data_IF_257218322724
#
_entry.id   IF_257218322724
#
_cell.length_a   1.000
_cell.length_b   1.000
_cell.length_c   1.000
_cell.angle_alpha   90.00
_cell.angle_beta   90.00
_cell.angle_gamma   90.00
#
_symmetry.space_group_name_H-M   'P 1'
#
loop_
_entity.id
_entity.type
_entity.pdbx_description
1 polymer ?
#
# COMPACT_ATOMS: atom_id res chain seq x y z
N UNK A 1 3.29 5.13 -5.06
CA UNK A 1 3.33 4.58 -6.82
C UNK A 1 4.55 5.28 -7.58
N UNK A 2 4.97 6.31 -7.47
CA UNK A 2 6.09 6.98 -8.46
C UNK A 2 7.37 6.12 -8.06
N UNK A 3 8.16 5.91 -6.62
CA UNK A 3 8.79 5.25 -6.43
C UNK A 3 9.14 3.99 -6.54
N UNK A 4 7.76 3.27 -6.42
CA UNK A 4 7.93 1.68 -6.79
C UNK A 4 7.85 1.67 -8.45
N UNK A 5 7.25 2.37 -9.52
CA UNK A 5 7.38 2.44 -10.51
C UNK A 5 9.06 2.14 -11.36
N UNK A 6 9.45 3.67 -10.76
CA UNK A 6 10.92 3.97 -11.21
C UNK A 6 11.74 2.92 -10.63
N UNK A 7 11.73 2.42 -9.13
CA UNK A 7 12.39 0.97 -9.01
C UNK A 7 12.01 -0.16 -9.53
N UNK A 8 10.45 -0.67 -9.96
CA UNK A 8 10.37 -1.94 -10.49
C UNK A 8 10.93 -1.98 -12.17
N UNK A 9 11.24 -1.01 -12.81
CA UNK A 9 11.82 -0.78 -13.82
C UNK A 9 13.07 -1.14 -14.02
N UNK A 10 14.14 -0.63 -12.91
CA UNK A 10 15.59 -0.82 -12.94
C UNK A 10 15.76 -2.27 -12.50
N UNK A 11 15.23 -2.61 -11.26
CA UNK A 11 15.27 -4.18 -10.37
C UNK A 11 14.54 -4.88 -11.58
N UNK A 12 13.44 -4.79 -12.12
CA UNK A 12 12.49 -6.32 -12.12
C UNK A 12 12.62 -6.17 -13.93
N UNK A 13 13.00 -5.16 -14.39
CA UNK A 13 13.44 -4.95 -16.10
C UNK A 13 11.97 -4.60 -16.35
N UNK A 14 10.63 -4.40 -15.62
CA UNK A 14 9.61 -4.58 -16.08
C UNK A 14 9.23 -3.71 -16.94
N UNK A 15 9.04 -3.18 -18.49
CA UNK A 15 8.63 -1.78 -18.85
C UNK A 15 7.68 -1.38 -18.72
N UNK A 16 7.09 -0.25 -18.35
CA UNK A 16 5.99 0.27 -18.58
C UNK A 16 5.52 1.33 -19.81
N UNK A 17 3.96 1.02 -20.57
CA UNK A 17 4.02 1.60 -21.40
C UNK A 17 4.06 3.47 -21.26
N UNK A 18 3.67 3.83 -22.32
CA UNK A 18 3.76 5.38 -22.07
C UNK A 18 2.74 5.82 -21.51
N UNK A 19 1.70 4.80 -21.64
CA UNK A 19 0.02 5.45 -21.12
C UNK A 19 0.08 5.17 -19.82
N UNK A 20 0.52 3.60 -19.36
CA UNK A 20 1.17 3.31 -17.54
C UNK A 20 1.70 4.76 -17.34
N UNK A 21 3.21 5.13 -17.23
CA UNK A 21 3.87 6.37 -17.29
C UNK A 21 2.56 7.27 -16.42
N UNK A 22 2.02 7.70 -17.51
CA UNK A 22 0.89 9.08 -17.26
C UNK A 22 0.03 8.72 -16.41
N UNK A 23 -0.42 7.44 -16.37
CA UNK A 23 -1.57 6.72 -15.19
C UNK A 23 -0.49 7.06 -13.79
N UNK A 24 0.34 6.60 -13.85
CA UNK A 24 1.01 6.81 -12.04
C UNK A 24 1.28 8.44 -11.66
N UNK A 25 1.93 9.28 -12.64
CA UNK A 25 2.49 10.38 -13.00
C UNK A 25 0.98 11.21 -12.78
N UNK A 26 0.22 10.78 -13.09
CA UNK A 26 -1.61 11.45 -12.87
C UNK A 26 -1.83 11.07 -11.65
N UNK A 27 -1.82 9.65 -11.01
CA UNK A 27 -2.10 9.57 -9.28
C UNK A 27 -1.11 10.10 -8.72
N UNK A 28 -0.32 10.19 -8.79
CA UNK A 28 0.82 10.85 -7.88
C UNK A 28 0.10 12.43 -7.72
N UNK A 29 -0.37 13.19 -8.47
CA UNK A 29 -0.56 14.39 -8.78
C UNK A 29 -1.31 14.29 -8.14
N UNK A 30 -2.67 13.28 -8.68
CA UNK A 30 -4.05 13.00 -7.36
C UNK A 30 -3.95 13.21 -5.97
N UNK A 31 -2.56 12.23 -5.53
CA UNK A 31 -2.24 11.86 -4.13
C UNK A 31 -1.97 13.58 -3.56
N UNK A 32 -0.85 14.06 -3.87
CA UNK A 32 -0.74 15.41 -3.45
C UNK A 32 -1.82 16.30 -3.64
N UNK A 33 -2.91 16.00 -4.80
CA UNK A 33 -3.82 17.33 -4.52
C UNK A 33 -4.84 16.95 -3.37
N UNK A 34 -4.87 15.93 -2.62
CA UNK A 34 -5.81 15.52 -1.56
C UNK A 34 -4.94 15.49 -0.40
N UNK A 35 -3.66 15.43 -0.40
CA UNK A 35 -2.79 16.07 0.69
C UNK A 35 -2.99 17.12 1.13
N UNK A 36 -2.34 18.23 0.15
CA UNK A 36 -2.57 19.34 -0.01
C UNK A 36 -3.46 20.64 0.69
N UNK A 37 -4.66 20.24 1.38
CA UNK A 37 -5.29 20.42 1.85
C UNK A 37 -5.38 20.40 3.57
N UNK A 38 -4.75 19.80 4.02
CA UNK A 38 -3.81 19.53 5.21
C UNK A 38 -2.41 20.03 5.17
N UNK A 39 -2.16 21.63 5.69
CA UNK A 39 -1.18 22.11 6.08
C UNK A 39 -0.02 21.68 5.83
N UNK A 40 0.59 21.65 4.44
CA UNK A 40 1.96 21.12 4.01
C UNK A 40 2.89 22.36 4.90
N UNK A 41 2.57 23.60 5.34
CA UNK A 41 3.60 24.76 5.51
C UNK A 41 4.10 24.48 6.75
N UNK A 42 3.84 23.22 7.68
CA UNK A 42 4.14 22.96 8.93
C UNK A 42 5.29 21.71 8.94
N UNK A 43 5.48 21.10 8.39
CA UNK A 43 5.97 19.83 8.04
C UNK A 43 7.72 19.96 8.33
N UNK A 44 7.75 19.46 9.35
CA UNK A 44 9.40 19.24 9.74
C UNK A 44 10.45 18.41 8.52
N UNK A 45 11.34 18.99 8.41
CA UNK A 45 12.51 18.31 7.53
C UNK A 45 12.55 17.06 7.99
N UNK A 46 12.57 16.64 9.70
CA UNK A 46 12.31 15.59 9.82
C UNK A 46 11.01 14.68 9.68
N UNK A 47 9.91 14.95 9.54
CA UNK A 47 8.87 14.12 8.92
C UNK A 47 8.75 13.89 7.51
N UNK A 48 9.76 15.14 6.79
CA UNK A 48 9.63 14.41 5.41
C UNK A 48 10.47 13.18 5.29
N UNK A 49 12.03 13.60 5.88
CA UNK A 49 12.49 12.41 6.00
C UNK A 49 12.04 10.99 6.15
N UNK A 50 11.33 10.84 7.16
CA UNK A 50 10.54 9.89 8.12
C UNK A 50 9.34 9.35 6.83
N UNK A 51 8.74 10.27 6.50
CA UNK A 51 7.66 9.89 5.08
C UNK A 51 8.32 9.27 3.99
N UNK A 52 9.62 9.76 3.33
CA UNK A 52 10.33 9.68 2.35
C UNK A 52 10.60 7.90 2.30
N UNK A 53 11.36 7.53 3.35
CA UNK A 53 12.50 6.23 3.79
C UNK A 53 11.05 5.26 3.97
N UNK A 54 10.16 5.66 4.88
CA UNK A 54 9.17 4.60 4.87
C UNK A 54 8.36 4.49 3.88
N UNK A 55 8.20 5.38 2.46
CA UNK A 55 7.79 5.25 0.98
C UNK A 55 8.78 4.50 0.35
N UNK A 56 10.13 4.82 0.27
CA UNK A 56 10.67 3.92 -0.21
C UNK A 56 11.40 2.49 0.09
N UNK A 57 11.15 2.07 1.53
CA UNK A 57 10.93 0.88 2.50
C UNK A 57 9.52 0.14 1.60
N UNK A 58 8.45 0.43 1.99
CA UNK A 58 7.20 -0.06 1.23
C UNK A 58 7.38 0.01 -0.22
N UNK A 59 7.89 0.60 -1.01
CA UNK A 59 8.21 0.40 -2.24
C UNK A 59 9.25 -1.06 -2.58
N UNK A 60 10.25 -1.15 -2.07
CA UNK A 60 11.50 -2.29 -1.80
C UNK A 60 10.75 -3.37 -1.80
N UNK A 61 9.76 -3.37 -0.33
CA UNK A 61 9.10 -4.48 0.07
C UNK A 61 7.85 -5.27 -1.06
N UNK A 62 7.64 -4.34 -2.02
CA UNK A 62 6.72 -4.18 -2.56
C UNK A 62 7.19 -4.95 -4.03
N UNK A 63 8.33 -5.07 -4.12
CA UNK A 63 9.21 -5.86 -5.22
C UNK A 63 9.35 -6.86 -5.18
N UNK A 64 10.08 -6.57 -3.69
CA UNK A 64 10.74 -8.43 -3.59
C UNK A 64 9.25 -9.28 -3.61
N UNK A 65 8.11 -8.77 -2.52
CA UNK A 65 7.19 -9.51 -3.11
C UNK A 65 6.75 -9.94 -4.31
N UNK A 66 6.31 -9.07 -5.22
CA UNK A 66 6.77 -9.49 -6.73
C UNK A 66 7.48 -10.16 -7.42
N UNK A 67 8.96 -9.91 -6.81
CA UNK A 67 9.85 -11.08 -7.27
C UNK A 67 9.44 -12.34 -6.55
N UNK A 68 9.66 -12.74 -5.63
CA UNK A 68 9.32 -13.64 -4.82
C UNK A 68 7.91 -14.78 -5.60
N UNK A 69 7.00 -13.97 -5.89
CA UNK A 69 6.20 -14.33 -6.40
C UNK A 69 6.20 -14.62 -7.95
N UNK A 70 6.85 -14.36 -8.82
CA UNK A 70 7.35 -14.90 -9.66
C UNK A 70 8.64 -16.41 -9.95
N UNK A 71 9.41 -16.54 -8.59
CA UNK A 71 9.79 -17.80 -8.39
C UNK A 71 9.19 -18.70 -8.11
N UNK A 72 7.99 -18.72 -7.82
CA UNK A 72 6.84 -19.73 -7.86
C UNK A 72 5.91 -19.49 -8.68
N UNK A 73 6.36 -19.61 -10.07
CA UNK A 73 5.25 -19.90 -11.81
C UNK A 73 4.79 -21.16 -11.54
N UNK A 74 5.31 -22.23 -11.38
CA UNK A 74 4.58 -23.36 -11.15
C UNK A 74 3.28 -23.51 -10.24
N UNK A 75 3.32 -22.66 -9.40
CA UNK A 75 2.06 -22.62 -8.26
C UNK A 75 1.05 -21.39 -8.95
N UNK A 76 -0.48 -21.85 -8.88
CA UNK A 76 -1.27 -20.88 -9.24
C UNK A 76 -1.30 -19.57 -8.23
N UNK A 77 -2.00 -18.35 -9.06
CA UNK A 77 -1.25 -17.41 -8.79
C UNK A 77 -1.79 -16.93 -6.81
N UNK A 78 -2.76 -17.57 -6.59
CA UNK A 78 -3.28 -17.46 -4.98
C UNK A 78 -2.62 -18.42 -4.24
N UNK A 79 -2.19 -19.36 -4.71
CA UNK A 79 -0.78 -19.80 -3.65
C UNK A 79 0.66 -19.40 -3.23
N UNK A 80 0.85 -19.39 -4.82
CA UNK A 80 2.45 -18.09 -4.76
C UNK A 80 1.99 -16.89 -3.60
N UNK A 81 1.15 -16.26 -3.97
CA UNK A 81 0.35 -15.15 -2.97
C UNK A 81 0.17 -15.49 -1.17
N UNK A 82 -0.40 -16.59 -1.20
CA UNK A 82 -0.39 -17.22 0.07
C UNK A 82 0.82 -17.39 0.42
N UNK A 83 1.97 -18.60 -0.36
CA UNK A 83 3.05 -18.72 0.64
C UNK A 83 4.13 -17.72 0.44
N UNK A 84 4.16 -16.96 -0.32
CA UNK A 84 4.95 -15.67 -0.21
C UNK A 84 4.27 -15.11 1.70
N UNK A 85 3.00 -14.58 1.23
CA UNK A 85 2.50 -13.76 2.42
C UNK A 85 2.64 -14.75 4.01
N UNK A 86 2.58 -15.43 3.86
CA UNK A 86 2.65 -17.00 5.15
C UNK A 86 4.62 -16.48 5.53
N UNK A 87 5.54 -16.76 4.50
CA UNK A 87 6.70 -16.21 5.08
C UNK A 87 7.21 -14.65 5.38
N UNK A 88 6.78 -13.71 5.22
CA UNK A 88 6.51 -12.66 5.16
C UNK A 88 5.72 -12.08 6.99
N UNK A 89 4.36 -12.90 6.56
CA UNK A 89 3.85 -12.62 8.35
C UNK A 89 4.50 -13.46 9.25
N UNK A 90 5.05 -14.75 9.02
CA UNK A 90 5.71 -15.61 9.81
C UNK A 90 6.83 -14.78 10.55
N UNK A 91 7.88 -14.28 9.49
CA UNK A 91 9.21 -13.38 10.12
C UNK A 91 8.22 -12.20 11.03
N UNK A 92 7.42 -11.23 10.52
CA UNK A 92 7.24 -10.29 11.23
C UNK A 92 6.58 -10.31 12.48
N UNK A 93 5.53 -11.23 12.71
CA UNK A 93 5.11 -12.18 13.99
C UNK A 93 6.23 -12.34 15.12
N UNK A 94 7.05 -13.23 14.30
CA UNK A 94 8.35 -13.46 14.96
C UNK A 94 9.12 -12.37 15.38
N UNK A 95 9.32 -11.84 14.63
CA UNK A 95 10.35 -10.47 14.87
C UNK A 95 9.56 -9.40 16.09
N UNK A 96 8.40 -9.33 16.06
CA UNK A 96 7.65 -8.37 16.62
C UNK A 96 7.00 -8.95 18.50
N UNK A 97 7.20 -10.35 17.81
CA UNK A 97 6.89 -10.52 19.12
C UNK A 97 8.34 -10.80 20.45
N UNK A 98 9.30 -11.20 19.87
CA UNK A 98 10.48 -11.00 20.32
C UNK A 98 11.23 -9.36 20.87
N UNK A 99 10.72 -8.52 20.11
CA UNK A 99 10.85 -7.41 20.13
C UNK A 99 9.97 -6.39 21.42
N UNK A 100 8.51 -6.78 21.29
CA UNK A 100 7.77 -7.06 22.35
C UNK A 100 7.35 -7.40 23.37
N UNK A 101 8.32 -8.62 23.66
CA UNK A 101 8.73 -9.45 24.96
C UNK A 101 9.86 -9.04 25.76
N UNK A 102 10.67 -8.44 24.91
CA UNK A 102 12.07 -7.60 25.08
C UNK A 102 11.71 -6.63 25.73
N UNK A 103 11.00 -5.84 24.91
CA UNK A 103 10.98 -3.96 25.30
C UNK A 103 9.47 -3.65 25.68
N UNK A 104 8.34 -4.18 25.84
CA UNK A 104 6.93 -4.13 25.79
C UNK A 104 6.72 -5.01 26.04
N UNK A 105 6.72 -5.86 27.01
CA UNK A 105 5.42 -6.50 27.84
C UNK A 105 3.94 -6.09 27.85
N UNK A 106 4.37 -5.25 28.41
CA UNK A 106 2.38 -4.75 29.01
C UNK A 106 1.78 -4.64 27.63
N UNK A 107 2.47 -3.74 26.38
CA UNK A 107 1.62 -3.87 25.14
C UNK A 107 1.28 -5.75 24.45
N UNK A 108 2.30 -6.71 24.71
CA UNK A 108 1.62 -7.74 24.56
C UNK A 108 1.08 -8.03 25.33
N UNK A 109 0.65 -7.99 26.74
CA UNK A 109 -0.46 -7.97 27.52
C UNK A 109 -1.87 -7.68 27.13
N UNK A 110 -1.76 -6.23 26.79
CA UNK A 110 -2.99 -5.63 26.25
C UNK A 110 -3.66 -6.29 25.00
N UNK A 111 -2.80 -6.30 23.88
CA UNK A 111 -3.17 -7.18 23.24
C UNK A 111 -3.94 -8.99 23.59
N UNK A 112 -3.37 -9.53 24.16
CA UNK A 112 -4.18 -10.44 25.17
C UNK A 112 -5.40 -10.42 25.80
N UNK A 113 -5.54 -9.48 26.68
CA UNK A 113 -6.54 -9.12 26.88
C UNK A 113 -8.11 -8.82 26.00
N UNK A 114 -7.39 -7.93 24.72
CA UNK A 114 -8.60 -7.97 23.34
C UNK A 114 -8.45 -8.87 22.83
N UNK A 115 -8.39 -9.84 23.25
CA UNK A 115 -8.35 -10.87 21.74
C UNK A 115 -9.31 -10.98 20.66
N UNK A 116 -10.62 -10.73 21.20
CA UNK A 116 -11.47 -10.73 20.38
C UNK A 116 -11.58 -9.16 18.94
N UNK A 117 -11.06 -8.46 19.55
CA UNK A 117 -10.49 -7.44 18.61
C UNK A 117 -9.43 -7.60 17.56
N UNK A 118 -8.62 -8.05 18.18
CA UNK A 118 -7.10 -8.36 17.97
C UNK A 118 -7.57 -9.84 16.88
N UNK A 119 -8.46 -10.15 16.93
CA UNK A 119 -8.75 -11.67 16.23
C UNK A 119 -9.22 -10.73 14.72
N UNK A 120 -10.68 -10.26 15.02
CA UNK A 120 -11.02 -9.39 13.82
C UNK A 120 -10.01 -8.30 12.89
N UNK A 121 -9.36 -7.67 13.72
CA UNK A 121 -8.55 -6.75 13.26
C UNK A 121 -7.35 -7.61 12.35
N UNK A 122 -6.83 -8.81 12.75
CA UNK A 122 -5.77 -9.23 12.05
C UNK A 122 -6.37 -10.16 10.95
N UNK A 123 -7.88 -10.66 11.10
CA UNK A 123 -8.50 -11.83 10.23
C UNK A 123 -8.57 -10.54 8.98
N UNK A 124 -8.88 -9.15 9.04
CA UNK A 124 -9.36 -8.36 7.89
C UNK A 124 -7.86 -8.19 6.87
N UNK A 125 -7.08 -7.73 8.16
CA UNK A 125 -5.26 -7.42 7.87
C UNK A 125 -5.35 -8.69 6.44
N UNK A 126 -5.60 -10.10 7.41
CA UNK A 126 -5.05 -10.71 6.45
C UNK A 126 -5.22 -11.15 5.06
N UNK A 127 -6.76 -10.73 5.11
CA UNK A 127 -7.81 -11.11 3.97
C UNK A 127 -7.15 -10.05 2.69
N UNK A 128 -7.19 -8.58 3.67
CA UNK A 128 -6.27 -7.24 2.54
C UNK A 128 -4.91 -7.93 2.02
N UNK A 129 -4.14 -8.42 2.87
CA UNK A 129 -2.86 -8.55 2.47
C UNK A 129 -2.77 -9.73 1.49
N UNK A 130 -3.50 -10.80 1.46
CA UNK A 130 -3.39 -11.93 0.37
C UNK A 130 -4.39 -11.11 -1.05
N UNK A 131 -5.28 -10.12 -0.56
CA UNK A 131 -5.43 -9.41 -2.33
C UNK A 131 -4.62 -8.91 -2.58
N UNK A 132 -3.43 -8.10 -1.95
CA UNK A 132 -2.28 -7.33 -2.05
C UNK A 132 -1.54 -8.00 -2.86
N UNK A 133 -1.00 -8.90 -2.47
CA UNK A 133 -0.08 -10.22 -2.83
C UNK A 133 -0.31 -10.93 -3.99
N UNK A 134 -1.91 -11.19 -4.26
CA UNK A 134 -2.58 -12.03 -5.05
C UNK A 134 -2.80 -11.32 -6.45
N UNK A 135 -2.66 -9.56 -6.45
CA UNK A 135 -2.31 -8.43 -7.21
C UNK A 135 -1.13 -8.35 -7.88
N UNK A 136 -0.25 -8.43 -6.92
CA UNK A 136 0.91 -8.29 -7.24
C UNK A 136 1.89 -9.43 -8.08
N UNK A 137 1.18 -10.57 -7.80
CA UNK A 137 1.18 -12.07 -8.35
C UNK A 137 0.82 -11.56 -9.84
N UNK A 138 0.06 -11.41 -10.44
CA UNK A 138 -0.42 -11.28 -11.47
C UNK A 138 -0.30 -9.67 -12.32
N UNK A 139 0.02 -8.76 -11.67
CA UNK A 139 0.46 -7.74 -12.60
C UNK A 139 1.88 -7.27 -11.78
N UNK A 140 2.37 -5.78 -12.52
CA UNK A 140 3.54 -4.84 -12.31
C UNK A 140 3.06 -4.13 -10.99
N UNK A 141 4.20 -4.14 -10.11
CA UNK A 141 3.62 -3.34 -8.85
C UNK A 141 3.40 -2.14 -9.28
N UNK A 142 3.88 -1.13 -10.38
CA UNK A 142 3.87 0.18 -11.12
C UNK A 142 2.27 0.36 -10.74
N UNK A 143 1.58 -0.82 -11.70
CA UNK A 143 0.16 -0.74 -12.08
C UNK A 143 -0.78 -1.04 -10.67
N UNK A 144 -0.13 -2.18 -10.18
CA UNK A 144 -1.23 -2.54 -8.47
C UNK A 144 -1.24 -1.08 -7.48
N UNK A 145 0.46 -0.56 -7.60
CA UNK A 145 0.38 0.31 -6.58
C UNK A 145 -1.03 1.63 -7.33
N UNK A 146 -1.02 2.03 -8.13
CA UNK A 146 -1.68 3.08 -8.72
C UNK A 146 -3.16 2.78 -8.52
N UNK A 147 -3.53 1.51 -9.15
CA UNK A 147 -5.00 0.92 -8.56
C UNK A 147 -5.29 1.32 -8.03
N UNK A 148 -4.26 0.77 -6.52
CA UNK A 148 -4.76 0.61 -5.05
C UNK A 148 -4.75 2.17 -4.29
N UNK A 149 -4.59 3.12 -5.22
CA UNK A 149 -4.84 4.14 -4.91
C UNK A 149 -6.32 5.02 -4.50
N UNK A 150 -7.00 3.89 -5.43
CA UNK A 150 -8.71 4.14 -5.14
C UNK A 150 -9.22 4.31 -3.83
N UNK A 151 -8.45 3.22 -2.45
CA UNK A 151 -8.38 3.09 -1.61
C UNK A 151 -8.46 4.24 -0.83
N UNK A 152 -7.98 5.16 -1.40
CA UNK A 152 -7.96 6.64 -0.85
C UNK A 152 -9.37 7.48 -1.21
N UNK A 153 -10.27 7.08 -1.94
CA UNK A 153 -11.89 7.02 -2.27
C UNK A 153 -12.69 6.52 -1.73
N UNK A 154 -12.25 5.18 -0.85
CA UNK A 154 -13.37 4.63 -0.08
C UNK A 154 -12.54 5.20 1.23
N UNK A 155 -11.86 5.55 1.49
CA UNK A 155 -11.54 6.53 3.09
C UNK A 155 -11.79 7.39 3.13
N UNK A 156 -12.26 8.26 1.77
CA UNK A 156 -12.68 9.91 1.97
C UNK A 156 -14.21 9.52 1.75
N UNK A 157 -14.83 8.93 1.38
CA UNK A 157 -16.13 8.23 1.96
C UNK A 157 -16.58 7.85 2.73
N UNK A 158 -15.88 7.19 3.56
CA UNK A 158 -16.08 6.70 4.80
C UNK A 158 -16.16 7.92 6.00
N UNK A 159 -14.92 8.88 5.32
CA UNK A 159 -14.61 9.84 6.50
C UNK A 159 -15.75 11.08 6.15
N UNK A 160 -16.39 10.85 5.27
CA UNK A 160 -17.84 11.23 4.67
C UNK A 160 -19.00 11.04 4.78
N UNK A 161 -19.63 10.20 5.17
CA UNK A 161 -20.83 9.16 5.63
C UNK A 161 -20.50 9.05 7.04
N UNK A 162 -19.60 8.72 7.71
CA UNK A 162 -19.60 8.24 9.14
C UNK A 162 -19.06 9.17 9.76
N UNK A 163 -17.93 9.74 9.57
CA UNK A 163 -17.82 11.00 10.53
C UNK A 163 -17.84 12.31 9.99
N UNK A 164 -18.96 12.74 9.04
CA UNK A 164 -19.75 13.71 8.32
C UNK A 164 -18.86 14.50 8.55
N UNK A 165 -17.93 14.61 7.93
CA UNK A 165 -16.63 15.36 7.37
C UNK A 165 -16.81 16.10 5.98
N UNK A 166 -16.33 17.58 6.10
CA UNK A 166 -17.01 18.43 4.64
C UNK A 166 -15.83 18.13 3.83
N UNK A 167 -15.62 17.38 2.38
CA UNK A 167 -14.88 17.95 2.02
C UNK A 167 -14.33 18.96 1.42
N UNK A 168 -13.18 19.29 0.78
CA UNK A 168 -12.74 21.07 0.10
C UNK A 168 -12.65 20.12 -1.36
N UNK A 169 -12.78 21.62 -1.96
CA UNK A 169 -12.83 21.71 -3.40
C UNK A 169 -11.70 20.73 -3.73
N UNK A 170 -10.15 20.96 -2.73
CA UNK A 170 -9.55 20.29 -3.81
C UNK A 170 -9.21 18.64 -3.74
N UNK A 171 -10.41 18.17 -2.78
CA UNK A 171 -10.78 16.44 -2.63
C UNK A 171 -11.39 15.84 -3.68
N UNK A 172 -12.16 16.86 -4.09
CA UNK A 172 -13.23 16.34 -5.27
C UNK A 172 -12.44 15.88 -6.71
N UNK A 173 -11.26 17.05 -7.27
CA UNK A 173 -10.33 17.45 -8.47
C UNK A 173 -9.33 16.25 -7.97
N UNK A 174 -8.86 15.91 -6.45
CA UNK A 174 -7.82 14.66 -6.45
C UNK A 174 -8.46 13.59 -6.87
N UNK A 175 -10.24 13.05 -5.93
CA UNK A 175 -10.44 11.90 -6.26
C UNK A 175 -10.97 11.48 -8.21
N UNK A 176 -11.38 12.97 -8.60
CA UNK A 176 -11.53 12.67 -9.94
C UNK A 176 -9.97 12.16 -10.58
N UNK A 177 -8.69 12.83 -10.41
CA UNK A 177 -7.65 12.35 -11.10
C UNK A 177 -7.56 10.98 -10.39
N UNK A 178 -7.50 10.27 -9.23
CA UNK A 178 -7.61 8.86 -8.90
C UNK A 178 -7.90 8.23 -10.22
N UNK A 179 -9.13 8.11 -10.39
CA UNK A 179 -9.77 7.55 -10.94
C UNK A 179 -9.46 7.42 -12.32
N UNK A 180 -9.58 8.26 -13.15
CA UNK A 180 -9.22 8.85 -14.56
C UNK A 180 -7.56 7.86 -14.60
N UNK A 181 -6.48 8.27 -13.25
CA UNK A 181 -5.23 7.23 -13.12
C UNK A 181 -5.19 6.23 -13.44
N UNK A 182 -6.13 5.61 -12.68
CA UNK A 182 -6.69 3.97 -12.50
C UNK A 182 -7.00 3.34 -14.00
N UNK A 183 -8.11 4.43 -14.48
CA UNK A 183 -8.56 3.87 -15.77
C UNK A 183 -7.17 4.09 -16.68
N UNK A 184 -6.46 4.73 -16.97
CA UNK A 184 -5.60 4.49 -17.71
C UNK A 184 -4.65 3.75 -17.65
N UNK A 185 -4.13 3.44 -16.32
CA UNK A 185 -3.03 2.03 -16.18
C UNK A 185 -3.86 0.87 -16.70
N UNK A 186 -5.34 0.65 -16.19
CA UNK A 186 -5.86 -0.64 -16.51
C UNK A 186 -5.75 -0.09 -18.09
N UNK A 187 -5.56 0.34 -19.16
CA UNK A 187 -5.36 0.46 -19.96
C UNK A 187 -4.82 0.21 -21.17
N UNK A 188 -3.48 0.31 -20.31
CA UNK A 188 -2.23 0.35 -20.88
C UNK A 188 -1.33 -0.58 -20.77
#
# INVERSE_FOLDING_TARGET
AILAAVIAVIFLSEPLSGLAWFGVLLGAVAVFLLSSGRQLSSLSGMTLAIGLGSGLCFAITSLLVREASLELTMLPYLHRAAWVLFWVISFQCVSMLLYLGLFSRKTLYALWQRLGLTMKVSLCSFLASLGWFSAMSLQSVAIVKTLGQIEILFSLLISMFFFKEKLAKSDHWGLALVVIAAILVIWA
#
